data_IF_770875106193
#
_entry.id   IF_770875106193
#
_cell.length_a   1.000
_cell.length_b   1.000
_cell.length_c   1.000
_cell.angle_alpha   90.00
_cell.angle_beta   90.00
_cell.angle_gamma   90.00
#
_symmetry.space_group_name_H-M   'P 1'
#
loop_
_entity.id
_entity.type
_entity.pdbx_description
1 polymer ?
#
# COMPACT_ATOMS: atom_id res chain seq x y z
N UNK A 1 -37.67 28.65 10.67
CA UNK A 1 -37.17 28.03 12.06
C UNK A 1 -37.08 26.43 11.38
N UNK A 2 -38.25 25.36 10.97
CA UNK A 2 -38.64 23.66 11.02
C UNK A 2 -37.03 23.89 9.90
N UNK A 3 -36.80 24.30 8.75
CA UNK A 3 -35.96 24.22 7.61
C UNK A 3 -34.97 24.06 7.76
N UNK A 4 -34.46 24.60 8.81
CA UNK A 4 -33.01 25.00 9.65
C UNK A 4 -32.40 23.90 9.87
N UNK A 5 -33.76 23.55 11.16
CA UNK A 5 -33.33 22.20 11.69
C UNK A 5 -33.34 20.29 11.36
N UNK A 6 -34.02 20.65 10.06
CA UNK A 6 -33.60 19.39 9.19
C UNK A 6 -32.24 19.63 8.58
N UNK A 7 -32.00 21.14 8.28
CA UNK A 7 -30.50 21.04 7.58
C UNK A 7 -29.30 21.05 8.71
N UNK A 8 -29.64 21.69 9.85
CA UNK A 8 -28.70 20.92 10.87
C UNK A 8 -28.73 19.40 10.98
N UNK A 9 -29.40 18.50 10.87
CA UNK A 9 -29.80 17.22 11.30
C UNK A 9 -29.37 16.28 9.88
N UNK A 10 -29.13 16.85 8.84
CA UNK A 10 -28.44 16.50 8.28
C UNK A 10 -26.68 16.44 7.93
N UNK A 11 -26.57 17.49 8.04
CA UNK A 11 -24.91 17.89 8.15
C UNK A 11 -24.04 17.46 9.19
N UNK A 12 -24.48 17.21 10.31
CA UNK A 12 -23.94 16.50 11.65
C UNK A 12 -23.41 15.11 11.41
N UNK A 13 -24.46 14.33 10.31
CA UNK A 13 -23.83 12.76 10.13
C UNK A 13 -22.80 12.48 9.09
N UNK A 14 -22.77 13.69 8.56
CA UNK A 14 -21.87 13.56 7.44
C UNK A 14 -20.45 14.23 7.45
N UNK A 15 -20.18 15.32 8.58
CA UNK A 15 -19.46 15.27 9.24
C UNK A 15 -18.65 14.04 9.87
N UNK A 16 -19.50 13.38 10.98
CA UNK A 16 -18.74 12.54 11.42
C UNK A 16 -18.28 11.40 10.80
N UNK A 17 -18.97 10.53 9.44
CA UNK A 17 -18.45 10.14 8.41
C UNK A 17 -16.71 9.93 7.87
N UNK A 18 -16.42 11.39 7.87
CA UNK A 18 -15.14 12.31 7.13
C UNK A 18 -14.18 12.28 8.29
N UNK A 19 -14.90 11.61 9.77
CA UNK A 19 -13.58 11.79 11.31
C UNK A 19 -13.20 10.62 11.36
N UNK A 20 -14.06 9.56 11.29
CA UNK A 20 -13.60 8.66 11.54
C UNK A 20 -12.03 8.01 10.96
N UNK A 21 -11.03 8.07 11.28
CA UNK A 21 -10.12 7.45 10.41
C UNK A 21 -10.30 6.05 10.30
N UNK A 22 -11.27 5.71 9.00
CA UNK A 22 -11.51 4.64 9.13
C UNK A 22 -9.92 3.57 9.00
N UNK A 23 -9.99 2.32 10.14
CA UNK A 23 -9.42 1.48 9.92
C UNK A 23 -8.68 0.97 8.99
N UNK A 24 -8.19 1.73 7.61
CA UNK A 24 -8.00 1.06 6.60
C UNK A 24 -7.13 -0.24 7.08
N UNK A 25 -7.10 -1.55 7.25
CA UNK A 25 -6.59 -2.73 7.69
C UNK A 25 -5.44 -2.24 6.37
N UNK A 26 -4.25 -1.74 7.35
CA UNK A 26 -2.90 -1.83 6.34
C UNK A 26 -2.90 -3.09 5.55
N UNK A 27 -3.55 -3.25 4.11
CA UNK A 27 -3.20 -4.00 3.48
C UNK A 27 -1.59 -4.82 3.61
N UNK A 28 -0.98 -5.84 3.17
CA UNK A 28 0.34 -6.03 2.47
C UNK A 28 1.02 -5.00 2.13
N UNK A 29 0.80 -4.40 1.27
CA UNK A 29 1.08 -3.62 0.24
C UNK A 29 1.09 -2.35 1.14
N UNK A 30 0.61 -1.78 1.61
CA UNK A 30 0.73 -0.56 2.85
C UNK A 30 1.93 -0.75 3.85
N UNK A 31 1.48 -1.82 4.77
CA UNK A 31 2.74 -2.40 5.22
C UNK A 31 3.92 -2.57 4.86
N UNK A 32 4.15 -3.07 3.88
CA UNK A 32 5.79 -3.28 2.81
C UNK A 32 6.11 -1.98 2.48
N UNK A 33 5.32 -1.41 1.96
CA UNK A 33 5.96 -0.20 1.86
C UNK A 33 6.09 1.06 3.21
N UNK A 34 5.65 1.01 4.17
CA UNK A 34 6.69 1.30 5.13
C UNK A 34 7.60 0.60 5.65
N UNK A 35 7.80 -0.89 5.61
CA UNK A 35 9.27 -1.26 6.20
C UNK A 35 9.65 -0.95 5.03
N UNK A 36 9.81 -0.83 3.82
CA UNK A 36 10.49 -0.41 2.35
C UNK A 36 11.42 1.02 2.81
N UNK A 37 10.30 1.45 3.01
CA UNK A 37 10.63 3.30 3.44
C UNK A 37 11.67 3.27 4.52
N UNK A 38 11.29 2.67 5.59
CA UNK A 38 12.41 2.41 6.24
C UNK A 38 13.39 2.42 6.02
N UNK A 39 13.33 1.22 5.86
CA UNK A 39 14.64 -0.08 5.14
C UNK A 39 15.46 0.70 4.32
N UNK A 40 14.76 1.54 3.39
CA UNK A 40 15.63 2.46 2.07
C UNK A 40 16.27 3.48 3.05
N UNK A 41 15.37 5.00 3.53
CA UNK A 41 15.56 5.70 4.04
C UNK A 41 16.22 6.20 5.02
N UNK A 42 16.13 5.52 5.87
CA UNK A 42 16.41 5.65 7.49
C UNK A 42 17.97 5.32 8.11
N UNK A 43 18.44 6.11 8.26
CA UNK A 43 19.79 6.29 8.38
C UNK A 43 20.43 4.43 9.42
N UNK A 44 21.78 4.59 9.24
CA UNK A 44 22.02 3.22 9.93
C UNK A 44 22.01 3.64 11.33
N UNK A 45 21.72 2.64 12.00
CA UNK A 45 21.41 1.14 11.96
C UNK A 45 19.80 0.69 11.18
N UNK A 46 19.46 1.58 11.25
CA UNK A 46 17.78 1.37 11.27
C UNK A 46 17.44 1.41 9.63
N UNK A 47 18.18 1.58 8.83
CA UNK A 47 18.34 1.19 7.28
C UNK A 47 19.48 1.71 6.58
N UNK A 48 19.09 1.92 5.18
CA UNK A 48 20.31 2.26 4.61
C UNK A 48 21.01 3.65 4.61
N UNK A 49 20.06 4.56 4.93
CA UNK A 49 20.28 5.98 4.30
C UNK A 49 20.67 6.58 3.15
N UNK A 50 19.92 5.74 2.32
CA UNK A 50 20.03 6.34 0.39
C UNK A 50 19.55 7.48 0.27
N UNK A 51 20.50 8.15 -0.04
CA UNK A 51 20.02 9.15 -0.91
C UNK A 51 18.99 9.76 -2.47
N UNK A 52 17.95 10.56 -1.99
CA UNK A 52 17.09 10.54 -2.74
C UNK A 52 17.04 10.06 -3.90
N UNK A 53 18.21 10.26 -5.00
CA UNK A 53 18.25 10.00 -6.61
C UNK A 53 18.24 8.34 -6.52
N UNK A 54 18.81 7.78 -5.13
CA UNK A 54 18.89 6.10 -5.10
C UNK A 54 17.82 5.39 -4.88
N UNK A 55 17.35 6.38 -3.58
CA UNK A 55 16.10 5.59 -2.83
C UNK A 55 14.83 5.45 -3.87
N UNK A 56 15.06 6.48 -4.47
CA UNK A 56 13.63 6.43 -5.62
C UNK A 56 13.74 5.45 -6.81
N UNK A 57 14.91 4.77 -6.90
CA UNK A 57 15.27 3.77 -7.62
C UNK A 57 14.91 2.30 -6.61
N UNK A 58 15.61 2.36 -5.54
CA UNK A 58 14.96 1.09 -4.88
C UNK A 58 13.64 1.03 -4.80
N UNK A 59 12.98 2.19 -4.47
CA UNK A 59 11.15 2.07 -4.30
C UNK A 59 10.78 1.46 -5.56
N UNK A 60 10.77 1.74 -6.71
CA UNK A 60 10.59 1.42 -8.05
C UNK A 60 10.83 -0.10 -7.89
N UNK A 61 11.90 -0.65 -7.95
CA UNK A 61 12.57 -2.14 -7.72
C UNK A 61 11.12 -2.94 -6.86
N UNK A 62 11.56 -2.49 -5.34
CA UNK A 62 10.34 -2.57 -4.51
C UNK A 62 8.70 -2.70 -5.10
N UNK A 63 8.26 -2.15 -5.60
CA UNK A 63 6.94 -1.51 -6.06
C UNK A 63 6.88 -2.48 -7.18
N UNK A 64 7.52 -2.42 -8.10
CA UNK A 64 7.25 -3.22 -9.30
C UNK A 64 7.28 -4.77 -8.98
N UNK A 65 8.35 -5.45 -8.55
CA UNK A 65 8.11 -6.44 -7.69
C UNK A 65 7.05 -6.57 -6.73
N UNK A 66 6.15 -6.03 -6.41
CA UNK A 66 4.96 -5.94 -5.22
C UNK A 66 3.96 -5.89 -6.38
N UNK A 67 3.78 -5.44 -7.44
CA UNK A 67 3.06 -5.15 -8.84
C UNK A 67 2.96 -6.64 -9.03
N UNK A 68 3.67 -7.17 -9.51
CA UNK A 68 3.72 -7.86 -10.26
C UNK A 68 3.34 -9.22 -9.66
N UNK A 69 4.29 -9.43 -8.35
CA UNK A 69 3.68 -10.34 -7.74
C UNK A 69 1.79 -11.00 -7.78
N UNK A 70 1.64 -9.54 -6.74
CA UNK A 70 -0.13 -9.63 -6.82
C UNK A 70 -1.06 -9.77 -7.98
N UNK A 71 -0.39 -9.07 -8.73
CA UNK A 71 -1.10 -9.06 -10.09
C UNK A 71 -0.83 -10.44 -10.70
N UNK A 72 0.06 -11.38 -10.86
CA UNK A 72 0.37 -12.50 -11.33
C UNK A 72 -1.00 -14.04 -10.20
N UNK A 73 -1.45 -12.99 -9.43
CA UNK A 73 -2.29 -13.63 -8.49
C UNK A 73 -3.58 -13.19 -9.38
N UNK A 74 -3.90 -11.95 -9.04
CA UNK A 74 -5.27 -11.73 -9.50
C UNK A 74 -5.58 -11.40 -10.48
N UNK A 75 -4.84 -11.31 -12.09
CA UNK A 75 -4.95 -10.98 -13.26
C UNK A 75 -5.63 -9.56 -14.11
N UNK A 76 -5.74 -8.85 -12.80
CA UNK A 76 -6.64 -8.02 -13.47
C UNK A 76 -6.31 -6.51 -14.55
N UNK A 77 -4.87 -7.00 -14.35
CA UNK A 77 -3.76 -6.07 -15.33
C UNK A 77 -2.59 -6.69 -15.94
N UNK A 78 -2.14 -6.07 -17.04
CA UNK A 78 -0.72 -6.50 -17.60
C UNK A 78 0.17 -6.19 -16.48
N UNK A 79 1.01 -7.46 -16.85
CA UNK A 79 2.34 -7.75 -15.83
C UNK A 79 2.91 -6.21 -16.25
N UNK A 80 3.91 -5.62 -15.39
CA UNK A 80 4.99 -4.95 -16.23
C UNK A 80 6.13 -5.65 -16.45
N UNK A 81 7.08 -6.93 -15.77
CA UNK A 81 8.03 -7.07 -15.77
C UNK A 81 8.04 -8.82 -16.46
N UNK A 82 7.67 -9.47 -15.31
CA UNK A 82 6.87 -10.66 -15.23
C UNK A 82 5.81 -11.18 -14.59
N UNK A 83 5.93 -12.80 -14.91
CA UNK A 83 4.37 -13.24 -14.15
C UNK A 83 4.59 -14.19 -13.99
N UNK A 84 5.01 -14.66 -12.28
CA UNK A 84 5.45 -15.41 -11.45
C UNK A 84 4.08 -16.61 -11.57
N UNK A 85 4.82 -17.56 -11.69
CA UNK A 85 3.70 -18.71 -11.53
C UNK A 85 2.97 -18.64 -10.24
N UNK A 86 1.62 -18.75 -10.61
CA UNK A 86 0.45 -18.67 -9.31
C UNK A 86 -0.90 -19.31 -9.21
N UNK A 87 -1.60 -19.69 -8.54
CA UNK A 87 -3.35 -19.84 -8.77
C UNK A 87 -3.82 -18.37 -7.61
N UNK A 88 -5.16 -18.49 -8.89
CA UNK A 88 -5.78 -17.51 -8.11
C UNK A 88 -6.60 -17.65 -6.59
N UNK A 89 -6.15 -18.50 -5.78
CA UNK A 89 -6.08 -18.78 -4.16
C UNK A 89 -4.90 -18.84 -3.56
N UNK A 90 -3.79 -18.35 -4.32
CA UNK A 90 -2.57 -18.26 -3.61
C UNK A 90 -3.05 -16.73 -2.51
N UNK A 91 -2.48 -16.20 -1.68
CA UNK A 91 -2.24 -15.08 -0.89
C UNK A 91 -1.73 -13.78 -1.12
N UNK A 92 -2.27 -12.71 -1.17
CA UNK A 92 -1.82 -11.49 -1.92
C UNK A 92 -0.92 -10.50 -1.29
N UNK A 93 -1.29 -11.28 0.24
CA UNK A 93 -0.50 -10.70 1.66
C UNK A 93 1.36 -11.46 1.74
N UNK A 94 0.83 -12.74 1.25
CA UNK A 94 2.36 -13.58 1.62
C UNK A 94 3.25 -13.33 -0.05
N UNK A 95 2.09 -12.92 -0.52
CA UNK A 95 2.79 -12.87 -2.16
C UNK A 95 3.54 -11.00 -2.14
N UNK A 96 3.10 -10.35 -1.64
CA UNK A 96 3.32 -9.04 -1.35
C UNK A 96 5.04 -8.94 -0.56
N UNK A 97 4.28 -9.92 0.91
CA UNK A 97 5.54 -9.49 1.39
C UNK A 97 6.62 -11.02 1.09
N UNK A 98 6.65 -11.33 0.07
CA UNK A 98 7.60 -12.18 0.14
C UNK A 98 8.18 -11.22 -1.80
N UNK A 99 7.76 -10.89 -2.10
CA UNK A 99 8.34 -10.18 -3.34
C UNK A 99 8.83 -8.76 -2.56
N UNK A 100 8.49 -7.87 -1.25
CA UNK A 100 9.39 -7.11 -0.85
C UNK A 100 10.40 -7.47 -0.12
N UNK A 101 10.21 -8.14 0.10
CA UNK A 101 11.78 -9.08 1.02
C UNK A 101 12.87 -9.45 0.41
N UNK A 102 12.75 -9.75 -1.24
CA UNK A 102 13.35 -10.47 -1.58
C UNK A 102 14.17 -9.06 -2.97
N UNK A 103 13.90 -8.26 -2.58
CA UNK A 103 14.57 -7.32 -3.19
C UNK A 103 15.45 -6.49 -2.21
#
# INVERSE_FOLDING_TARGET
LKKIRILLLLVAPTLIALATPGVLRADGVTDWNLIASNAIVLPPPAGAGQPPPVSALSFAMVQGAVYDAVNAIDRGHQPYLVQPPSNPTDSKEAATATAAFRV
#
